data_IF_115435470866
#
_entry.id   IF_115435470866
#
_cell.length_a   1.000
_cell.length_b   1.000
_cell.length_c   1.000
_cell.angle_alpha   90.00
_cell.angle_beta   90.00
_cell.angle_gamma   90.00
#
_symmetry.space_group_name_H-M   'P 1'
#
loop_
_entity.id
_entity.type
_entity.pdbx_description
1 polymer ?
#
# COMPACT_ATOMS: atom_id res chain seq x y z
N UNK A 1 4.48 4.88 -8.97
CA UNK A 1 3.37 5.97 -9.55
C UNK A 1 3.69 5.70 -11.49
N UNK A 2 5.51 5.80 -12.02
CA UNK A 2 5.81 5.46 -12.96
C UNK A 2 5.26 4.42 -13.57
N UNK A 3 5.37 3.15 -12.80
CA UNK A 3 5.22 2.12 -13.35
C UNK A 3 3.47 2.28 -13.68
N UNK A 4 2.35 2.89 -12.88
CA UNK A 4 1.12 2.45 -13.18
C UNK A 4 1.27 3.73 -14.35
N UNK A 5 2.12 4.16 -14.66
CA UNK A 5 1.13 5.23 -15.56
C UNK A 5 1.96 4.69 -17.43
N UNK A 6 3.56 4.15 -16.93
CA UNK A 6 3.96 3.57 -18.37
C UNK A 6 2.65 2.39 -18.52
N UNK A 7 1.94 1.61 -17.38
CA UNK A 7 0.72 0.77 -18.20
C UNK A 7 -0.07 1.18 -18.19
N UNK A 8 -0.85 1.96 -18.07
CA UNK A 8 -1.94 2.86 -18.40
C UNK A 8 -1.85 3.46 -19.45
N UNK A 9 -0.99 4.12 -20.56
CA UNK A 9 -0.44 4.17 -21.26
C UNK A 9 -0.22 4.10 -22.64
N UNK A 10 0.33 2.87 -22.12
CA UNK A 10 1.27 1.85 -22.79
C UNK A 10 0.64 1.67 -24.56
N UNK A 11 -0.73 1.20 -24.75
CA UNK A 11 -1.49 0.95 -25.64
C UNK A 11 -1.35 2.23 -26.69
N UNK A 12 -2.08 3.52 -25.89
CA UNK A 12 -2.24 4.93 -26.26
C UNK A 12 -0.59 5.47 -26.80
N UNK A 13 0.33 4.90 -26.88
CA UNK A 13 2.00 5.58 -27.33
C UNK A 13 1.87 4.80 -28.53
N UNK A 14 3.02 5.91 -29.61
CA UNK A 14 3.28 6.12 -31.02
C UNK A 14 4.54 4.50 -30.58
N UNK A 15 4.25 3.30 -31.62
CA UNK A 15 5.51 2.55 -31.85
C UNK A 15 6.62 2.38 -30.96
N UNK A 16 7.55 3.34 -31.76
CA UNK A 16 8.85 3.47 -30.97
C UNK A 16 8.79 4.10 -29.46
N UNK A 17 8.02 5.08 -28.74
CA UNK A 17 7.83 5.01 -27.48
C UNK A 17 7.17 4.00 -26.46
N UNK A 18 6.43 3.14 -27.15
CA UNK A 18 5.95 1.69 -27.15
C UNK A 18 7.05 1.02 -26.71
N UNK A 19 7.91 0.57 -27.36
CA UNK A 19 9.20 -0.03 -27.15
C UNK A 19 9.99 0.23 -26.14
N UNK A 20 10.29 1.91 -26.16
CA UNK A 20 11.16 2.15 -24.79
C UNK A 20 10.39 2.15 -23.34
N UNK A 21 9.04 2.46 -23.54
CA UNK A 21 8.44 2.19 -22.21
C UNK A 21 8.22 0.65 -21.60
N UNK A 22 7.87 -0.29 -22.55
CA UNK A 22 7.84 -1.90 -22.06
C UNK A 22 9.54 -2.24 -21.89
N UNK A 23 10.74 -1.62 -22.04
CA UNK A 23 11.75 -1.75 -21.62
C UNK A 23 12.07 -0.95 -20.03
N UNK A 24 11.53 0.25 -19.83
CA UNK A 24 11.23 0.59 -18.54
C UNK A 24 10.60 -0.43 -17.40
N UNK A 25 9.51 -0.35 -17.86
CA UNK A 25 8.38 -1.20 -16.92
C UNK A 25 9.44 -2.55 -16.97
N UNK A 26 10.08 -3.36 -17.63
CA UNK A 26 10.86 -4.80 -17.15
C UNK A 26 12.06 -3.57 -16.51
N UNK A 27 12.80 -2.89 -16.65
CA UNK A 27 13.83 -2.65 -15.55
C UNK A 27 13.21 -2.12 -14.13
N UNK A 28 12.40 -1.63 -14.29
CA UNK A 28 11.56 -0.66 -12.73
C UNK A 28 11.04 -2.51 -12.02
N UNK A 29 10.58 -3.42 -12.72
CA UNK A 29 9.99 -4.75 -12.05
C UNK A 29 11.56 -5.55 -11.74
N UNK A 30 12.13 -5.40 -12.43
CA UNK A 30 13.60 -6.07 -11.62
C UNK A 30 14.65 -5.46 -11.16
N UNK A 31 14.37 -4.26 -10.64
CA UNK A 31 14.86 -3.06 -9.87
C UNK A 31 13.89 -3.59 -8.24
N UNK A 32 12.54 -3.81 -8.67
CA UNK A 32 11.38 -4.04 -7.69
C UNK A 32 11.62 -5.21 -7.09
N UNK A 33 11.85 -6.21 -7.95
CA UNK A 33 12.15 -7.37 -7.30
C UNK A 33 13.92 -7.55 -6.11
N UNK A 34 14.72 -6.70 -6.89
CA UNK A 34 16.11 -6.51 -6.12
C UNK A 34 15.67 -6.02 -4.56
N UNK A 35 15.02 -5.40 -4.62
CA UNK A 35 14.84 -4.12 -3.47
C UNK A 35 13.72 -5.27 -2.60
N UNK A 36 12.90 -5.89 -2.96
CA UNK A 36 12.18 -6.92 -2.09
C UNK A 36 12.52 -7.47 -1.03
N UNK A 37 12.40 -6.82 0.16
CA UNK A 37 12.94 -7.91 1.42
C UNK A 37 12.27 -9.55 1.40
N UNK A 38 13.01 -9.73 2.27
CA UNK A 38 13.07 -11.85 2.33
C UNK A 38 12.15 -12.29 2.78
N UNK A 39 11.02 -10.93 3.25
CA UNK A 39 9.47 -11.71 3.91
C UNK A 39 8.32 -10.99 3.02
N UNK A 40 8.94 -9.95 1.89
CA UNK A 40 7.81 -10.23 0.89
C UNK A 40 7.70 -8.31 0.86
N UNK A 41 8.13 -7.82 2.03
CA UNK A 41 7.79 -6.30 2.29
C UNK A 41 8.84 -5.03 1.46
N UNK A 42 8.81 -3.98 1.15
CA UNK A 42 9.63 -2.73 0.73
C UNK A 42 9.38 -1.61 1.63
N UNK A 43 10.47 -1.54 2.31
CA UNK A 43 10.87 0.01 3.25
C UNK A 43 10.88 1.04 1.90
N UNK A 44 9.73 2.13 2.08
CA UNK A 44 9.69 3.64 1.79
C UNK A 44 10.92 4.28 1.57
N UNK A 45 11.18 4.95 0.81
CA UNK A 45 12.69 5.68 1.22
C UNK A 45 12.47 7.13 2.23
N UNK A 46 11.07 7.34 1.79
CA UNK A 46 11.39 8.68 2.82
C UNK A 46 9.99 8.54 3.77
N UNK A 47 8.89 7.84 3.71
CA UNK A 47 7.96 7.79 4.93
C UNK A 47 7.66 7.01 6.16
N UNK A 48 8.25 7.06 6.75
CA UNK A 48 8.16 6.29 8.23
C UNK A 48 6.64 6.47 9.01
N UNK A 49 6.97 5.66 10.04
CA UNK A 49 6.42 5.74 11.37
C UNK A 49 7.15 5.60 12.38
N UNK A 50 6.50 7.16 13.38
CA UNK A 50 7.72 7.34 14.61
C UNK A 50 7.44 6.64 15.71
N UNK A 51 6.38 5.66 15.69
CA UNK A 51 6.39 4.34 16.70
C UNK A 51 7.17 3.14 16.42
N UNK A 52 7.51 2.93 14.71
CA UNK A 52 8.29 1.96 14.65
C UNK A 52 9.45 2.17 15.06
N UNK A 53 10.03 0.94 15.77
CA UNK A 53 11.60 1.03 16.44
C UNK A 53 12.80 1.71 15.60
N UNK A 54 12.43 1.68 14.05
CA UNK A 54 13.48 2.15 13.21
C UNK A 54 13.12 3.72 12.73
N UNK A 55 12.02 3.90 12.91
CA UNK A 55 10.89 4.34 12.64
C UNK A 55 10.69 4.70 11.37
N UNK A 56 10.83 3.23 10.51
CA UNK A 56 10.43 2.68 8.74
C UNK A 56 9.36 2.57 9.02
N UNK A 57 8.56 2.55 7.63
CA UNK A 57 6.92 2.16 7.65
C UNK A 57 6.85 1.03 6.53
N UNK A 58 7.69 -0.13 6.12
CA UNK A 58 7.19 -1.19 5.49
C UNK A 58 5.93 -1.71 5.07
N UNK A 59 5.03 -1.56 5.79
CA UNK A 59 3.89 -1.55 5.48
C UNK A 59 3.35 -0.85 4.57
N UNK A 60 3.53 0.79 4.42
CA UNK A 60 3.15 1.97 3.73
C UNK A 60 3.98 1.26 2.74
N UNK A 61 4.77 0.91 2.78
CA UNK A 61 6.17 1.23 1.40
C UNK A 61 5.19 -0.14 0.57
N UNK A 62 4.73 -1.10 0.93
CA UNK A 62 4.06 -2.30 0.56
C UNK A 62 3.07 -2.43 0.32
N UNK A 63 2.27 -1.99 1.34
CA UNK A 63 0.42 -1.50 0.42
C UNK A 63 0.45 -0.67 -0.99
N UNK A 64 1.30 0.70 -1.15
CA UNK A 64 1.92 0.83 -1.95
C UNK A 64 2.13 0.45 -3.31
N UNK A 65 3.24 -0.70 -2.90
CA UNK A 65 4.00 -1.42 -4.64
C UNK A 65 3.01 -2.17 -4.57
N UNK A 66 1.78 -3.01 -3.82
CA UNK A 66 1.34 -4.04 -4.29
C UNK A 66 -0.02 -3.07 -5.03
N UNK A 67 -0.24 -2.34 -4.70
CA UNK A 67 -1.47 -1.49 -5.24
C UNK A 67 -1.28 -1.16 -6.72
N UNK A 68 -0.17 -0.25 -6.93
CA UNK A 68 0.36 -0.45 -8.54
C UNK A 68 1.06 -1.59 -8.81
N UNK A 69 1.17 -2.62 -8.57
CA UNK A 69 1.70 -3.84 -9.36
C UNK A 69 0.41 -4.09 -10.00
N UNK A 70 -0.95 -3.96 -9.17
CA UNK A 70 -2.23 -4.78 -9.22
C UNK A 70 -2.60 -4.24 -10.64
N UNK A 71 -2.20 -3.06 -11.37
CA UNK A 71 -2.68 -3.23 -12.47
C UNK A 71 -1.91 -3.76 -13.82
N UNK A 72 -0.66 -4.32 -13.63
CA UNK A 72 0.43 -5.01 -14.39
C UNK A 72 -0.41 -5.96 -14.79
N UNK A 73 -0.07 -6.42 -15.97
CA UNK A 73 -0.45 -8.09 -16.59
C UNK A 73 0.94 -8.77 -16.56
N UNK A 74 2.25 -8.05 -16.08
CA UNK A 74 3.27 -8.66 -16.03
C UNK A 74 3.52 -9.80 -15.18
N UNK A 75 3.74 -11.32 -15.42
CA UNK A 75 4.09 -12.32 -14.24
C UNK A 75 4.89 -12.37 -13.38
N UNK A 76 6.16 -11.12 -13.42
CA UNK A 76 7.10 -10.59 -12.88
C UNK A 76 6.26 -10.15 -10.97
N UNK A 77 5.38 -9.10 -11.81
CA UNK A 77 4.38 -8.02 -11.23
C UNK A 77 3.69 -8.32 -10.41
N UNK A 78 2.55 -9.66 -10.81
CA UNK A 78 2.19 -10.87 -9.57
C UNK A 78 2.73 -11.72 -9.07
N UNK A 79 3.46 -12.02 -9.52
CA UNK A 79 4.56 -12.80 -8.09
C UNK A 79 5.06 -11.51 -6.92
N UNK A 80 5.50 -10.48 -7.52
CA UNK A 80 6.08 -9.63 -6.86
C UNK A 80 5.00 -9.08 -5.90
N UNK A 81 3.55 -8.85 -6.22
CA UNK A 81 2.23 -8.38 -5.23
C UNK A 81 2.34 -9.76 -4.34
N UNK A 82 2.04 -10.90 -4.54
CA UNK A 82 1.91 -12.08 -4.17
C UNK A 82 2.67 -12.38 -2.64
N UNK A 83 4.01 -11.55 -2.81
CA UNK A 83 5.12 -11.46 -1.90
C UNK A 83 4.36 -10.41 -0.87
N UNK A 84 4.02 -9.54 -1.59
CA UNK A 84 3.44 -8.08 -0.59
C UNK A 84 2.47 -8.01 -0.02
N UNK A 85 1.69 -8.87 -0.56
CA UNK A 85 0.09 -9.48 0.15
C UNK A 85 0.22 -10.44 1.67
N UNK A 86 1.01 -11.45 0.81
CA UNK A 86 1.67 -12.05 2.08
C UNK A 86 1.50 -11.46 3.41
N UNK A 87 3.18 -10.74 3.08
CA UNK A 87 4.02 -9.47 4.02
C UNK A 87 2.07 -8.85 4.84
N UNK A 88 1.23 -8.07 4.08
CA UNK A 88 0.38 -7.30 4.61
C UNK A 88 -0.14 -8.07 4.94
N UNK A 89 -0.78 -9.35 5.14
CA UNK A 89 -1.51 -10.06 5.46
C UNK A 89 -1.09 -10.25 7.15
N UNK A 90 0.22 -10.97 6.97
CA UNK A 90 1.17 -11.28 8.21
C UNK A 90 1.33 -10.12 8.98
N UNK A 91 1.29 -8.97 8.66
CA UNK A 91 1.27 -7.81 9.43
C UNK A 91 -0.19 -6.93 10.14
N UNK A 92 -0.88 -7.66 10.19
CA UNK A 92 -2.27 -7.09 10.26
C UNK A 92 -2.36 -7.77 11.97
N UNK A 93 -2.48 -6.61 12.81
CA UNK A 93 -2.17 -6.60 14.36
C UNK A 93 -4.22 -7.34 15.04
N UNK A 94 -3.81 -7.50 15.92
CA UNK A 94 -5.56 -8.15 16.61
C UNK A 94 -6.30 -7.27 16.75
N UNK A 95 -5.82 -5.87 16.50
CA UNK A 95 -7.20 -4.77 16.37
C UNK A 95 -7.98 -5.18 15.00
N UNK A 96 -7.38 -6.01 14.41
CA UNK A 96 -7.58 -6.00 12.87
C UNK A 96 -7.29 -4.64 12.36
N UNK A 97 -6.22 -3.33 12.46
CA UNK A 97 -5.39 -2.63 11.77
C UNK A 97 -4.74 -3.31 11.70
N UNK A 98 -3.46 -1.89 10.65
CA UNK A 98 -2.26 -1.92 10.64
C UNK A 98 -1.43 -0.72 10.99
N UNK A 99 -0.22 -1.17 12.03
CA UNK A 99 1.05 -0.08 11.84
C UNK A 99 1.45 -0.15 10.99
N UNK A 100 2.49 0.60 10.84
CA UNK A 100 3.96 1.03 9.88
C UNK A 100 5.00 -0.37 9.98
N UNK A 101 5.04 -0.93 10.60
CA UNK A 101 5.80 -2.34 11.19
C UNK A 101 4.49 -3.48 11.95
N UNK A 102 4.78 -4.92 11.41
CA UNK A 102 4.41 -6.05 12.28
C UNK A 102 4.37 -5.49 14.25
N UNK A 103 3.24 -5.54 14.64
CA UNK A 103 3.17 -5.64 16.55
C UNK A 103 3.75 -3.76 16.46
N UNK A 104 3.63 -2.93 15.63
CA UNK A 104 3.13 -1.11 16.03
C UNK A 104 1.84 -1.28 16.23
N UNK A 105 1.15 0.40 16.73
CA UNK A 105 -0.15 0.23 16.91
C UNK A 105 -0.71 0.97 15.76
N UNK A 106 -1.67 0.43 15.47
CA UNK A 106 -2.86 0.58 13.98
C UNK A 106 -2.99 1.98 14.41
N UNK A 107 -2.73 2.20 12.99
CA UNK A 107 -3.22 3.83 12.35
C UNK A 107 -3.99 3.89 11.01
N UNK A 108 -4.98 5.16 11.18
CA UNK A 108 -6.24 4.93 10.23
C UNK A 108 -5.79 4.55 9.13
N UNK A 109 -4.37 5.60 8.39
CA UNK A 109 -3.78 5.98 7.28
C UNK A 109 -3.10 4.70 6.63
N UNK A 110 -2.61 3.98 7.62
CA UNK A 110 -2.20 2.78 7.28
C UNK A 110 -3.08 1.38 7.06
N UNK A 111 -3.61 1.01 8.11
CA UNK A 111 -4.93 0.67 7.67
C UNK A 111 -5.74 0.66 6.23
N UNK A 112 -6.39 2.06 6.29
CA UNK A 112 -6.64 2.38 4.60
C UNK A 112 -6.08 1.83 3.72
N UNK A 113 -4.39 2.03 3.76
CA UNK A 113 -3.71 1.98 2.73
C UNK A 113 -3.69 0.23 2.51
N UNK A 114 -3.29 -0.74 3.67
CA UNK A 114 -3.04 -1.83 3.42
C UNK A 114 -4.84 -2.38 3.00
N UNK A 115 -5.73 -2.22 3.24
CA UNK A 115 -6.90 -2.24 2.51
C UNK A 115 -7.40 -1.76 1.02
N UNK A 116 -6.47 -0.62 0.75
CA UNK A 116 -6.51 -0.32 -0.76
C UNK A 116 -5.81 -1.51 -1.48
N UNK A 117 -4.79 -1.79 -1.07
CA UNK A 117 -4.12 -3.06 -1.58
C UNK A 117 -4.82 -4.17 -1.72
N UNK A 118 -4.94 -4.39 -0.59
CA UNK A 118 -5.82 -5.89 -0.17
C UNK A 118 -7.29 -5.88 -1.46
N UNK A 119 -7.67 -4.78 -1.62
CA UNK A 119 -8.92 -4.70 -2.40
C UNK A 119 -8.99 -4.83 -3.93
N UNK A 120 -7.73 -4.53 -3.90
CA UNK A 120 -7.03 -4.47 -5.62
C UNK A 120 -6.50 -5.62 -6.09
N UNK A 121 -6.72 -7.16 -5.33
CA UNK A 121 -6.67 -8.45 -5.74
C UNK A 121 -7.52 -8.85 -5.23
N UNK A 122 -8.14 -9.86 -6.24
CA UNK A 122 -9.55 -10.63 -6.54
C UNK A 122 -8.87 -12.27 -5.52
N UNK A 123 -8.25 -12.31 -5.28
CA UNK A 123 -7.55 -13.90 -4.53
C UNK A 123 -7.32 -13.10 -3.19
N UNK A 124 -7.41 -11.57 -2.38
CA UNK A 124 -6.92 -11.35 -1.57
C UNK A 124 -7.90 -11.90 0.07
N UNK A 125 -7.30 -12.41 0.87
CA UNK A 125 -8.41 -12.42 1.68
C UNK A 125 -9.06 -11.65 2.08
N UNK A 126 -10.72 -11.92 2.43
CA UNK A 126 -11.72 -11.13 2.47
C UNK A 126 -11.83 -11.34 4.13
N UNK A 127 -11.86 -11.96 5.00
CA UNK A 127 -11.57 -11.43 6.50
C UNK A 127 -10.68 -10.73 7.01
N UNK A 128 -9.31 -10.89 6.61
CA UNK A 128 -8.76 -9.55 6.70
C UNK A 128 -9.03 -8.15 6.52
N UNK A 129 -9.74 -8.38 5.38
CA UNK A 129 -10.48 -7.10 4.60
C UNK A 129 -11.57 -6.66 5.60
N UNK A 130 -12.51 -7.35 6.09
CA UNK A 130 -13.49 -7.35 7.11
C UNK A 130 -12.93 -6.88 8.53
N UNK A 131 -11.66 -7.70 9.14
CA UNK A 131 -11.36 -6.88 10.07
C UNK A 131 -10.65 -5.72 10.06
N UNK A 132 -9.90 -5.10 9.21
CA UNK A 132 -9.64 -3.54 8.90
C UNK A 132 -10.78 -2.91 8.44
N UNK A 133 -11.81 -3.00 7.99
CA UNK A 133 -13.18 -2.57 7.80
C UNK A 133 -13.53 -1.81 8.90
N UNK A 134 -13.27 -2.87 9.97
CA UNK A 134 -14.45 -2.81 11.45
C UNK A 134 -13.54 -2.22 12.11
N UNK A 135 -12.09 -2.34 11.91
CA UNK A 135 -11.49 -1.34 12.74
C UNK A 135 -11.37 0.31 12.65
N UNK A 136 -11.53 0.70 10.79
CA UNK A 136 -12.21 1.73 10.28
C UNK A 136 -13.37 1.94 11.11
N UNK A 137 -14.09 1.33 11.24
CA UNK A 137 -15.64 1.37 11.49
C UNK A 137 -15.64 1.88 12.83
N UNK A 138 -15.21 1.25 13.40
CA UNK A 138 -14.49 2.00 15.28
C UNK A 138 -14.37 3.04 15.48
N UNK A 139 -13.29 3.73 14.34
CA UNK A 139 -12.82 4.93 14.52
C UNK A 139 -13.62 5.75 13.78
N UNK A 140 -14.35 5.05 13.21
CA UNK A 140 -15.37 6.52 12.68
C UNK A 140 -16.50 6.60 14.10
N UNK A 141 -16.95 5.52 14.61
CA UNK A 141 -18.39 5.44 15.53
C UNK A 141 -17.66 6.09 16.60
N UNK A 142 -16.11 6.10 16.92
CA UNK A 142 -15.70 6.84 18.23
C UNK A 142 -15.11 8.35 17.93
N UNK A 143 -15.43 9.42 16.55
CA UNK A 143 -15.20 10.38 16.24
C UNK A 143 -13.71 10.31 16.13
N UNK A 144 -12.81 9.53 16.41
CA UNK A 144 -11.08 9.51 15.67
C UNK A 144 -11.21 9.49 13.94
N UNK A 145 -11.59 8.84 13.22
CA UNK A 145 -11.29 8.48 11.77
C UNK A 145 -10.63 9.94 11.38
N UNK A 146 -10.30 11.13 11.95
CA UNK A 146 -10.60 12.10 10.85
C UNK A 146 -9.58 12.74 11.73
N UNK A 147 -9.18 12.13 13.35
CA UNK A 147 -7.92 12.97 13.63
C UNK A 147 -6.70 13.17 12.78
N UNK A 148 -5.94 13.98 12.27
CA UNK A 148 -4.56 13.79 12.01
C UNK A 148 -3.53 13.07 12.36
N UNK A 149 -2.82 11.86 11.73
CA UNK A 149 -1.80 11.19 12.15
C UNK A 149 -0.49 11.32 11.82
N UNK A 150 0.26 11.47 12.34
CA UNK A 150 2.11 11.98 12.14
C UNK A 150 2.73 11.42 11.27
N UNK A 151 3.08 11.24 9.70
CA UNK A 151 3.50 11.04 8.55
C UNK A 151 4.84 11.84 8.63
N UNK A 152 6.04 11.42 8.01
CA UNK A 152 7.10 12.05 7.81
C UNK A 152 8.39 11.34 7.03
N UNK A 153 9.82 12.20 7.32
CA UNK A 153 10.76 11.44 6.56
C UNK A 153 11.26 11.33 7.32
N UNK A 154 11.95 9.79 7.99
CA UNK A 154 12.01 9.29 8.78
C UNK A 154 13.59 9.57 9.24
N UNK A 155 14.71 9.54 7.95
CA UNK A 155 15.56 10.17 8.04
C UNK A 155 16.29 11.27 8.39
N UNK A 156 15.36 12.00 8.02
CA UNK A 156 15.27 13.64 8.50
C UNK A 156 14.68 13.82 10.26
N UNK A 157 13.86 13.33 10.55
CA UNK A 157 13.03 12.82 11.40
C UNK A 157 12.16 14.02 11.74
N UNK A 158 11.39 14.31 10.60
CA UNK A 158 10.58 15.23 10.42
C UNK A 158 9.36 14.83 9.94
N UNK A 159 8.44 15.23 11.34
CA UNK A 159 7.00 14.45 10.92
C UNK A 159 6.17 15.33 11.05
N UNK A 160 5.17 15.07 10.64
CA UNK A 160 4.11 16.30 10.25
C UNK A 160 2.88 15.56 10.37
N UNK A 161 1.45 15.98 10.18
CA UNK A 161 0.18 15.35 10.21
C UNK A 161 -0.50 16.36 8.59
N UNK A 162 -0.98 15.72 8.17
CA UNK A 162 -1.77 16.16 7.13
C UNK A 162 -3.42 15.73 7.14
N UNK A 163 -4.43 17.13 7.40
CA UNK A 163 -5.46 16.49 7.69
C UNK A 163 -6.63 15.67 6.85
N UNK A 164 -6.03 15.83 5.42
CA UNK A 164 -6.95 15.56 3.88
C UNK A 164 -6.35 13.67 3.55
N UNK A 165 -5.45 13.69 4.86
CA UNK A 165 -4.54 12.16 4.68
C UNK A 165 -5.51 11.18 4.66
N UNK A 166 -6.27 10.96 5.98
CA UNK A 166 -6.85 10.40 6.62
C UNK A 166 -8.21 10.11 5.48
N UNK A 167 -9.07 11.14 5.15
CA UNK A 167 -9.97 11.67 4.29
C UNK A 167 -9.70 10.68 2.86
N UNK A 168 -9.06 10.74 2.37
CA UNK A 168 -8.03 10.61 0.98
C UNK A 168 -8.07 9.13 1.01
N UNK A 169 -7.12 8.55 2.42
CA UNK A 169 -6.92 7.08 2.25
C UNK A 169 -8.10 6.40 2.20
N UNK A 170 -8.85 6.61 3.59
CA UNK A 170 -10.22 5.98 3.45
C UNK A 170 -11.03 5.87 2.54
N UNK A 171 -11.35 7.24 2.00
CA UNK A 171 -12.16 7.09 0.78
C UNK A 171 -11.55 6.23 -0.34
N UNK A 172 -10.37 6.18 -0.69
CA UNK A 172 -10.38 5.36 -1.59
C UNK A 172 -9.78 3.76 -1.12
N UNK A 173 -10.00 3.35 0.06
CA UNK A 173 -10.05 2.00 0.37
C UNK A 173 -11.57 1.58 0.07
N UNK A 174 -12.54 2.24 0.53
CA UNK A 174 -13.88 2.08 0.98
C UNK A 174 -14.47 2.26 -0.33
N UNK A 175 -13.80 2.87 -1.69
CA UNK A 175 -13.98 2.98 -3.12
C UNK A 175 -13.85 1.61 -3.44
N UNK A 176 -12.29 0.98 -3.16
CA UNK A 176 -11.97 -0.42 -3.62
C UNK A 176 -12.80 -1.40 -2.87
N UNK A 177 -13.20 -1.39 -1.82
CA UNK A 177 -13.95 -2.14 -0.98
C UNK A 177 -15.31 -2.74 -1.48
N UNK A 178 -15.71 -1.03 -2.02
CA UNK A 178 -17.44 -1.29 -2.49
C UNK A 178 -16.88 -1.87 -4.17
N UNK A 179 -16.30 -1.60 -4.96
CA UNK A 179 -15.93 -2.39 -6.18
C UNK A 179 -15.64 -4.14 -6.14
N UNK A 180 -15.56 -4.17 -4.58
CA UNK A 180 -15.07 -5.78 -4.48
C UNK A 180 -15.97 -6.81 -4.24
N UNK A 181 -17.34 -6.07 -3.59
CA UNK A 181 -18.03 -6.96 -3.53
C UNK A 181 -19.28 -6.63 -4.19
N UNK A 182 -19.03 -5.94 -5.53
CA UNK A 182 -20.01 -6.04 -6.15
C UNK A 182 -20.14 -6.67 -7.25
#
# INVERSE_FOLDING_TARGET
HSLLAFELWLDALPKELRVKCRRSIRRLLGWMWKIQSSDGSWTPLWFGDQDAKDERSPVYGTAMAVEYLSTSRNPLARKLAENGLRYLLASQDEDGGWGGAPKVASKITLTARALSALASYPESDLKSMERGFDYLYGMYQSGLLFRPEPIGLYFARLWYSEELYNHTFVLNALKKLKQRIK
#
